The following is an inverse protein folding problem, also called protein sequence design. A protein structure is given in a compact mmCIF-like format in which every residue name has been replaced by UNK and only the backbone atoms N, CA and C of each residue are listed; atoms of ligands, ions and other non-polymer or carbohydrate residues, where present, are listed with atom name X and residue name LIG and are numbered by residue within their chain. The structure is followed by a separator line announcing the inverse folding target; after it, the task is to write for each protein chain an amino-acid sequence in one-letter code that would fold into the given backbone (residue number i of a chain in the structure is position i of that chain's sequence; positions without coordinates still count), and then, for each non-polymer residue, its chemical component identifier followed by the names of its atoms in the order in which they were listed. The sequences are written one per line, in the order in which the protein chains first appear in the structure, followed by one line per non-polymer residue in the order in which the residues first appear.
data_IF_754543787570
#
_entry.id   IF_754543787570
#
_cell.length_a   1.000
_cell.length_b   1.000
_cell.length_c   1.000
_cell.angle_alpha   90.00
_cell.angle_beta   90.00
_cell.angle_gamma   90.00
#
_symmetry.space_group_name_H-M   'P 1'
#
loop_
_entity.id
_entity.type
_entity.pdbx_description
1 polymer ?
#
# COMPACT_ATOMS: atom_id res chain seq x y z
N UNK A 1 34.40 10.28 2.49
CA UNK A 1 33.13 9.79 3.15
C UNK A 1 32.76 11.30 3.51
N UNK A 2 31.19 11.69 3.30
CA UNK A 2 30.55 12.98 3.84
C UNK A 2 29.94 12.34 4.86
N UNK A 3 29.98 12.88 6.25
CA UNK A 3 28.90 12.54 6.94
C UNK A 3 27.57 12.94 6.79
N UNK A 4 26.75 11.72 7.18
CA UNK A 4 25.69 11.81 6.99
C UNK A 4 24.76 12.87 7.22
N UNK A 5 24.86 14.07 8.22
CA UNK A 5 24.27 15.22 8.47
C UNK A 5 24.23 16.05 6.97
N UNK A 6 25.37 16.07 5.95
CA UNK A 6 25.19 16.69 5.16
C UNK A 6 24.74 16.02 4.06
N UNK A 7 23.90 15.17 3.91
CA UNK A 7 23.48 14.63 2.42
C UNK A 7 21.77 15.56 2.55
N UNK A 8 21.45 15.78 1.58
CA UNK A 8 20.56 16.77 1.38
C UNK A 8 19.07 16.76 1.49
N UNK A 9 18.87 15.16 1.98
CA UNK A 9 17.55 14.44 2.85
C UNK A 9 17.54 14.62 3.88
N UNK A 10 18.56 14.87 4.59
CA UNK A 10 18.42 15.25 6.10
C UNK A 10 17.98 16.15 6.52
N UNK A 11 17.63 17.29 5.74
CA UNK A 11 17.51 18.88 5.92
C UNK A 11 15.80 18.76 6.23
N UNK A 12 15.26 17.80 5.59
CA UNK A 12 13.71 17.29 5.33
C UNK A 12 13.15 16.96 6.64
N UNK A 13 13.78 16.07 7.17
CA UNK A 13 13.76 15.13 8.21
C UNK A 13 13.74 15.77 9.63
N UNK A 14 14.76 16.78 9.04
CA UNK A 14 15.03 17.68 10.60
C UNK A 14 14.12 18.26 10.48
N UNK A 15 13.72 19.16 9.75
CA UNK A 15 12.72 20.15 9.92
C UNK A 15 11.42 19.62 10.36
N UNK A 16 10.92 18.55 9.27
CA UNK A 16 9.88 17.38 10.43
C UNK A 16 10.26 16.89 11.80
N UNK A 17 11.40 16.36 12.19
CA UNK A 17 11.27 16.38 13.46
C UNK A 17 11.25 17.37 14.83
N UNK A 18 11.51 19.07 14.31
CA UNK A 18 11.51 20.30 14.48
C UNK A 18 10.06 20.49 14.85
N UNK A 19 8.93 20.33 13.64
CA UNK A 19 7.96 21.05 13.74
C UNK A 19 6.91 19.70 14.51
N UNK A 20 7.45 18.51 14.32
CA UNK A 20 6.49 17.38 14.96
C UNK A 20 7.00 17.82 16.72
N UNK A 21 8.01 18.47 17.63
CA UNK A 21 8.38 18.73 18.41
C UNK A 21 7.39 19.81 19.15
N UNK A 22 7.63 21.07 18.15
CA UNK A 22 6.94 22.40 18.33
C UNK A 22 4.93 21.86 18.44
N UNK A 23 4.71 21.09 17.70
CA UNK A 23 3.04 20.86 17.63
C UNK A 23 2.50 20.19 18.85
N UNK A 24 3.87 19.28 19.43
CA UNK A 24 3.07 18.45 20.54
C UNK A 24 3.42 19.54 21.70
N UNK A 25 4.17 20.12 21.88
CA UNK A 25 4.94 21.72 22.73
C UNK A 25 3.11 21.84 22.88
N UNK A 26 2.05 22.10 22.11
CA UNK A 26 1.33 22.70 21.70
C UNK A 26 0.03 22.00 21.45
N UNK A 27 0.29 21.24 21.74
CA UNK A 27 -0.74 19.91 21.58
C UNK A 27 -1.90 19.86 22.70
N UNK A 28 -3.06 20.08 22.77
CA UNK A 28 -4.49 19.85 23.69
C UNK A 28 -4.27 18.46 24.12
N UNK A 29 -4.02 17.22 23.25
CA UNK A 29 -3.93 15.93 23.71
C UNK A 29 -2.52 15.24 24.48
N UNK A 30 -2.09 16.48 25.14
CA UNK A 30 -0.81 16.46 26.17
C UNK A 30 0.07 15.26 26.03
N UNK A 31 0.06 14.19 27.07
CA UNK A 31 0.73 13.06 26.96
C UNK A 31 0.85 12.29 26.00
N UNK A 32 -0.37 12.13 25.05
CA UNK A 32 -0.89 11.14 23.59
C UNK A 32 0.45 11.85 22.74
N UNK A 33 0.47 13.29 22.40
CA UNK A 33 1.31 13.85 21.65
C UNK A 33 2.59 13.03 21.55
N UNK A 34 3.26 13.04 22.74
CA UNK A 34 4.37 12.77 23.11
C UNK A 34 5.05 11.30 22.58
N UNK A 35 3.46 10.51 23.37
CA UNK A 35 4.12 8.89 22.40
C UNK A 35 3.70 9.08 20.86
N UNK A 36 3.00 10.48 19.86
CA UNK A 36 2.92 10.10 19.08
C UNK A 36 4.52 10.28 18.57
N UNK A 37 4.98 11.50 18.99
CA UNK A 37 6.92 10.82 18.88
C UNK A 37 7.92 10.01 19.16
N UNK A 38 7.34 9.08 19.78
CA UNK A 38 8.44 8.13 20.17
C UNK A 38 7.94 7.21 19.10
N UNK A 39 6.59 7.47 18.24
CA UNK A 39 6.70 6.26 17.01
C UNK A 39 6.94 6.79 15.71
N UNK A 40 7.10 8.21 15.65
CA UNK A 40 7.34 8.14 14.42
C UNK A 40 9.51 8.87 14.19
N UNK A 41 10.01 9.03 15.47
CA UNK A 41 11.08 10.25 15.68
C UNK A 41 12.38 8.91 15.65
N UNK A 42 11.94 7.71 15.84
CA UNK A 42 12.70 6.69 16.27
C UNK A 42 12.51 5.94 14.17
N UNK A 43 11.84 6.08 13.44
CA UNK A 43 11.87 5.73 11.71
C UNK A 43 12.88 6.79 11.23
N UNK A 44 12.72 8.24 11.61
CA UNK A 44 13.68 8.85 11.04
C UNK A 44 15.03 8.64 11.43
N UNK A 45 15.64 8.45 12.79
CA UNK A 45 16.73 7.81 13.25
C UNK A 45 16.96 6.27 12.59
N UNK A 46 16.32 5.67 12.27
CA UNK A 46 16.22 4.43 11.48
C UNK A 46 16.85 4.53 10.18
N UNK A 47 16.17 5.17 9.70
CA UNK A 47 16.37 5.79 8.14
C UNK A 47 17.75 6.27 7.93
N UNK A 48 18.46 6.75 8.60
CA UNK A 48 19.49 7.26 8.87
C UNK A 48 20.37 6.21 9.14
N UNK A 49 20.53 5.49 9.98
CA UNK A 49 21.07 4.04 10.59
C UNK A 49 21.16 3.21 9.14
N UNK A 50 20.19 3.00 8.72
CA UNK A 50 20.07 2.13 7.04
C UNK A 50 20.86 2.70 5.92
N UNK A 51 20.91 4.49 5.87
CA UNK A 51 21.80 4.69 5.01
C UNK A 51 22.74 3.95 4.21
N UNK A 52 24.03 4.12 5.52
CA UNK A 52 25.35 3.48 4.79
C UNK A 52 24.89 2.01 4.54
N UNK A 53 24.26 0.78 4.47
CA UNK A 53 23.57 -0.59 4.01
C UNK A 53 22.77 -0.33 3.01
N UNK A 54 22.72 0.94 2.60
CA UNK A 54 22.63 0.72 0.94
C UNK A 54 23.03 1.37 -0.03
N UNK A 55 24.46 1.91 0.27
CA UNK A 55 25.21 2.10 -0.46
C UNK A 55 25.62 1.65 -2.23
N UNK A 56 26.01 0.34 -1.31
CA UNK A 56 25.82 -0.70 -2.63
C UNK A 56 24.60 -1.60 -3.57
N UNK A 57 24.77 -1.50 -5.23
CA UNK A 57 23.74 -2.33 -5.85
C UNK A 57 23.23 -3.17 -5.07
N UNK A 58 24.49 -3.90 -4.50
CA UNK A 58 23.77 -5.52 -4.11
C UNK A 58 23.59 -5.22 -2.78
N UNK A 59 23.85 -4.60 -1.64
CA UNK A 59 23.34 -3.45 -0.15
C UNK A 59 21.20 -4.02 -0.47
N UNK A 60 21.55 -2.76 -1.46
CA UNK A 60 19.79 -2.34 -2.27
C UNK A 60 19.19 -4.00 -2.43
N UNK A 61 19.91 -4.58 -3.65
CA UNK A 61 19.48 -6.01 -3.61
C UNK A 61 18.58 -6.86 -2.60
N UNK A 62 19.79 -7.00 -1.70
CA UNK A 62 19.87 -7.88 -0.85
C UNK A 62 18.35 -7.39 0.03
N UNK A 63 18.70 -5.89 0.07
CA UNK A 63 17.70 -5.45 1.16
C UNK A 63 16.18 -5.41 0.71
N UNK A 64 15.90 -5.41 -0.78
CA UNK A 64 14.86 -5.20 -1.83
C UNK A 64 14.58 -7.11 -1.32
N UNK A 65 15.50 -8.24 -1.64
CA UNK A 65 14.77 -9.26 -1.39
C UNK A 65 14.55 -9.83 -0.32
N UNK A 66 15.15 -8.97 0.85
CA UNK A 66 14.87 -9.55 2.17
C UNK A 66 12.85 -9.09 2.25
N UNK A 67 12.63 -7.71 2.06
CA UNK A 67 11.80 -7.35 1.77
C UNK A 67 10.62 -7.73 1.17
N UNK A 68 10.41 -8.31 -0.25
CA UNK A 68 10.02 -9.11 -1.20
C UNK A 68 9.72 -10.73 -0.03
N UNK A 69 11.13 -11.27 0.43
CA UNK A 69 10.73 -12.66 1.72
C UNK A 69 9.47 -12.17 2.20
N UNK A 70 9.78 -11.05 2.89
CA UNK A 70 9.02 -10.83 4.35
C UNK A 70 7.79 -10.11 3.71
N UNK A 71 6.82 -10.31 2.83
CA UNK A 71 5.45 -10.48 2.01
C UNK A 71 5.00 -11.74 2.38
N UNK A 72 5.94 -12.86 1.97
CA UNK A 72 5.43 -14.08 1.64
C UNK A 72 4.41 -14.20 3.02
N UNK A 73 4.71 -14.17 4.17
CA UNK A 73 3.82 -14.42 5.16
C UNK A 73 2.47 -13.65 5.42
N UNK A 74 2.72 -12.19 4.80
CA UNK A 74 1.56 -11.39 4.52
C UNK A 74 0.03 -12.17 3.44
N UNK A 75 0.82 -12.40 1.72
CA UNK A 75 0.35 -13.13 1.13
C UNK A 75 -0.39 -14.32 1.86
N UNK A 76 0.43 -15.52 1.89
CA UNK A 76 -0.09 -16.57 2.39
C UNK A 76 -1.05 -16.69 3.79
N UNK A 77 -1.10 -15.18 4.52
CA UNK A 77 -2.07 -15.39 5.72
C UNK A 77 -3.03 -14.30 4.95
N UNK A 78 -3.08 -13.87 3.75
CA UNK A 78 -4.33 -12.86 3.71
C UNK A 78 -4.67 -13.46 2.30
N UNK A 79 -4.48 -14.41 1.46
CA UNK A 79 -4.73 -15.08 0.56
C UNK A 79 -5.67 -16.57 1.46
N UNK A 80 -5.23 -17.17 2.66
CA UNK A 80 -5.57 -18.09 3.50
C UNK A 80 -6.88 -17.60 4.55
N UNK A 81 -6.59 -16.40 4.66
CA UNK A 81 -7.93 -15.15 5.21
C UNK A 81 -9.46 -15.10 4.12
N UNK A 82 -8.77 -15.36 3.52
CA UNK A 82 -9.87 -15.00 2.16
C UNK A 82 -10.75 -16.02 1.66
N UNK A 83 -9.96 -17.11 1.35
CA UNK A 83 -10.30 -18.20 0.77
C UNK A 83 -10.34 -19.17 1.19
N UNK A 84 -9.88 -19.57 2.68
CA UNK A 84 -9.40 -21.31 3.42
C UNK A 84 -10.39 -20.74 4.62
N UNK A 85 -10.31 -19.21 4.98
CA UNK A 85 -11.04 -18.91 6.58
C UNK A 85 -10.30 -19.15 7.61
N UNK A 86 -8.73 -18.83 7.16
CA UNK A 86 -8.07 -18.59 8.16
C UNK A 86 -8.12 -17.60 9.31
N UNK A 87 -8.15 -17.92 10.53
CA UNK A 87 -8.10 -16.85 11.28
C UNK A 87 -7.44 -17.22 12.69
N UNK A 88 -6.93 -16.25 13.45
CA UNK A 88 -6.11 -16.26 14.65
C UNK A 88 -6.96 -16.42 15.85
N UNK A 89 -6.64 -15.70 17.25
CA UNK A 89 -4.52 -15.88 17.14
C UNK A 89 -3.85 -17.06 17.01
N UNK A 90 -2.74 -17.04 16.37
CA UNK A 90 -1.92 -17.96 16.50
C UNK A 90 -0.72 -17.93 16.90
N UNK A 91 -0.31 -18.53 17.89
CA UNK A 91 0.68 -18.76 18.97
C UNK A 91 1.59 -19.30 18.08
N UNK A 92 2.78 -18.43 18.34
CA UNK A 92 4.47 -19.22 18.09
C UNK A 92 5.13 -19.56 19.18
N UNK A 93 6.47 -20.39 19.31
CA UNK A 93 7.27 -19.96 20.34
C UNK A 93 6.73 -19.61 21.74
N UNK A 94 5.80 -20.77 21.88
CA UNK A 94 5.33 -20.75 23.07
C UNK A 94 4.40 -19.29 23.63
N UNK A 95 4.32 -18.60 22.31
CA UNK A 95 3.10 -17.46 22.77
C UNK A 95 4.00 -15.80 22.92
N UNK A 96 5.46 -16.18 22.74
CA UNK A 96 6.60 -14.85 22.44
C UNK A 96 5.99 -13.88 21.19
N UNK A 97 5.52 -15.00 19.84
CA UNK A 97 4.74 -14.11 18.37
C UNK A 97 2.89 -14.61 18.87
N UNK A 98 2.79 -13.92 18.82
CA UNK A 98 0.46 -13.96 18.16
C UNK A 98 0.25 -13.20 17.33
N UNK A 99 0.08 -13.99 16.08
CA UNK A 99 -0.48 -13.45 15.17
C UNK A 99 -1.80 -13.74 15.04
N UNK A 100 -2.40 -12.83 15.07
CA UNK A 100 -3.85 -12.06 15.07
C UNK A 100 -4.22 -11.89 13.43
N UNK A 101 -4.93 -13.01 13.27
CA UNK A 101 -6.15 -13.46 11.92
C UNK A 101 -7.49 -12.85 12.02
N UNK A 102 -7.40 -11.62 11.70
CA UNK A 102 -9.07 -11.38 11.95
C UNK A 102 -10.08 -12.16 10.34
N UNK A 103 -11.10 -12.64 11.49
CA UNK A 103 -11.81 -13.81 10.52
C UNK A 103 -12.81 -13.16 9.36
N UNK A 104 -12.54 -13.30 8.22
CA UNK A 104 -12.63 -12.61 6.99
C UNK A 104 -12.45 -11.50 6.55
N UNK A 105 -11.86 -11.32 7.34
CA UNK A 105 -10.48 -9.70 7.50
C UNK A 105 -10.99 -8.82 7.63
N UNK A 106 -10.80 -6.87 7.61
CA UNK A 106 -10.74 -6.52 8.87
C UNK A 106 -10.48 -5.09 7.96
N UNK A 107 -11.88 -4.22 7.58
CA UNK A 107 -13.42 -4.57 8.02
C UNK A 107 -13.64 -5.66 7.18
N UNK A 108 -14.36 -6.39 7.39
CA UNK A 108 -14.98 -8.00 6.93
C UNK A 108 -15.53 -7.53 5.31
N UNK A 109 -14.79 -9.16 4.59
CA UNK A 109 -14.89 -8.87 3.48
C UNK A 109 -13.55 -8.15 2.44
N UNK A 110 -12.65 -7.77 3.41
CA UNK A 110 -11.69 -7.39 2.70
C UNK A 110 -10.10 -7.86 3.16
N UNK A 111 -8.95 -7.93 2.98
CA UNK A 111 -7.92 -8.41 2.99
C UNK A 111 -7.31 -7.89 4.08
N UNK A 112 -6.72 -8.20 4.95
CA UNK A 112 -6.06 -7.54 5.75
C UNK A 112 -5.02 -8.23 6.71
N UNK A 113 -4.94 -9.67 5.85
CA UNK A 113 -3.41 -10.62 6.54
C UNK A 113 -3.48 -10.74 7.72
N UNK A 114 -1.94 -9.91 8.39
CA UNK A 114 -1.60 -9.89 9.32
C UNK A 114 -1.54 -8.80 10.03
N UNK A 115 -2.18 -8.05 9.32
CA UNK A 115 -2.67 -6.03 9.80
C UNK A 115 -4.05 -5.84 10.60
N UNK A 116 -4.33 -5.09 11.21
CA UNK A 116 -5.25 -4.77 12.07
C UNK A 116 -6.01 -4.21 10.95
N UNK A 117 -5.83 -3.97 10.06
CA UNK A 117 -7.00 -2.91 8.76
C UNK A 117 -6.49 -3.26 7.67
N UNK A 118 -7.42 -3.31 6.76
CA UNK A 118 -6.84 -3.71 4.90
C UNK A 118 -6.53 -2.61 4.23
N UNK A 119 -6.43 -1.57 4.46
CA UNK A 119 -5.36 -0.38 4.23
C UNK A 119 -3.83 -0.32 4.59
N UNK A 120 -4.02 -1.17 5.89
CA UNK A 120 -2.12 -0.99 6.22
C UNK A 120 -1.71 -1.76 5.22
N UNK A 121 -2.41 -3.24 4.78
CA UNK A 121 -2.34 -4.50 4.16
C UNK A 121 -1.83 -4.32 2.89
N UNK A 122 -2.93 -3.07 2.20
CA UNK A 122 -2.34 -2.56 0.74
C UNK A 122 -1.52 -1.72 0.62
N UNK A 123 -0.50 -0.92 1.86
CA UNK A 123 0.43 0.15 1.61
C UNK A 123 1.30 -0.72 1.80
N UNK A 124 1.83 -1.96 2.82
CA UNK A 124 2.36 -2.64 2.72
C UNK A 124 2.48 -3.32 1.57
N UNK A 125 1.88 -3.91 0.71
CA UNK A 125 1.80 -4.33 -0.61
C UNK A 125 2.44 -3.71 -1.48
N UNK A 126 1.70 -2.40 -1.44
CA UNK A 126 1.90 -1.15 -2.37
C UNK A 126 3.44 -1.30 -2.56
N UNK A 127 4.50 -1.01 -1.65
CA UNK A 127 5.50 0.03 -1.12
C UNK A 127 6.31 -1.91 -1.90
N UNK A 128 6.23 -2.58 -1.39
CA UNK A 128 6.60 -3.97 -1.94
C UNK A 128 6.99 -4.62 -3.32
N UNK A 129 5.34 -4.26 -4.03
CA UNK A 129 5.08 -4.49 -5.16
C UNK A 129 5.74 -4.23 -6.47
N UNK A 130 6.66 -2.87 -6.48
CA UNK A 130 7.47 -2.59 -7.79
C UNK A 130 8.53 -3.13 -7.20
N UNK A 131 9.06 -3.63 -6.25
CA UNK A 131 10.80 -4.78 -6.14
C UNK A 131 10.35 -5.75 -6.75
N UNK A 132 9.14 -6.53 -6.51
CA UNK A 132 8.80 -7.58 -7.46
C UNK A 132 8.37 -7.74 -8.93
N UNK A 133 8.49 -6.82 -9.26
CA UNK A 133 7.80 -6.20 -10.84
C UNK A 133 9.55 -5.90 -11.01
N UNK A 134 10.56 -5.64 -10.74
CA UNK A 134 11.87 -5.02 -10.58
C UNK A 134 12.82 -6.63 -10.95
N UNK A 135 12.39 -7.75 -10.41
CA UNK A 135 12.65 -8.93 -10.40
C UNK A 135 12.14 -9.41 -11.06
N UNK A 136 10.81 -9.73 -11.70
CA UNK A 136 10.58 -10.08 -12.75
C UNK A 136 11.57 -9.16 -14.19
N UNK A 137 11.71 -8.13 -14.10
CA UNK A 137 11.90 -7.96 -15.70
C UNK A 137 13.74 -7.80 -15.49
N UNK A 138 14.54 -8.30 -14.44
CA UNK A 138 15.77 -8.96 -14.25
C UNK A 138 16.13 -9.85 -15.41
N UNK A 139 17.11 -10.45 -15.49
CA UNK A 139 17.64 -11.57 -16.35
C UNK A 139 17.76 -12.79 -15.55
N UNK A 140 17.56 -12.80 -14.04
CA UNK A 140 18.56 -13.60 -13.03
C UNK A 140 17.50 -14.99 -13.49
N UNK A 141 18.41 -15.89 -14.36
CA UNK A 141 17.92 -17.14 -14.17
C UNK A 141 16.29 -17.61 -14.24
N UNK A 142 15.45 -18.23 -15.27
CA UNK A 142 14.34 -18.63 -15.18
C UNK A 142 13.12 -18.84 -13.76
N UNK A 143 13.60 -19.53 -12.79
CA UNK A 143 13.45 -19.82 -11.36
C UNK A 143 13.15 -18.79 -10.58
N UNK A 144 13.84 -17.76 -10.48
CA UNK A 144 14.25 -16.73 -9.92
C UNK A 144 12.71 -15.82 -10.73
N UNK A 145 12.74 -15.24 -11.81
CA UNK A 145 11.93 -14.95 -12.36
C UNK A 145 10.24 -15.18 -12.58
N UNK A 146 10.42 -16.26 -12.38
CA UNK A 146 9.24 -17.41 -12.03
C UNK A 146 8.51 -17.14 -10.81
N UNK A 147 8.98 -17.56 -9.89
CA UNK A 147 8.71 -17.05 -8.65
C UNK A 147 8.53 -15.79 -8.17
N UNK A 148 9.52 -14.32 -8.79
CA UNK A 148 9.11 -13.16 -8.44
C UNK A 148 7.68 -13.04 -9.32
N UNK A 149 7.55 -13.82 -10.61
CA UNK A 149 6.04 -13.47 -11.17
C UNK A 149 4.82 -14.13 -10.61
N UNK A 150 5.36 -15.03 -9.97
CA UNK A 150 3.75 -15.54 -9.11
C UNK A 150 3.55 -14.56 -8.04
N UNK A 151 4.68 -14.15 -7.21
CA UNK A 151 4.95 -12.68 -6.15
C UNK A 151 4.15 -11.87 -7.06
N UNK A 152 4.20 -11.22 -7.61
CA UNK A 152 4.01 -10.62 -8.60
C UNK A 152 2.43 -10.32 -8.56
N UNK A 153 1.87 -10.86 -9.27
CA UNK A 153 0.42 -11.89 -9.53
C UNK A 153 -0.47 -11.97 -7.97
N UNK A 154 0.19 -12.07 -7.10
CA UNK A 154 -0.37 -12.70 -5.92
C UNK A 154 -0.45 -11.94 -5.38
N UNK A 155 0.46 -10.58 -5.28
CA UNK A 155 0.77 -9.60 -4.95
C UNK A 155 -1.03 -8.60 -5.36
N UNK A 156 -1.02 -8.40 -6.15
CA UNK A 156 -2.00 -7.54 -7.34
C UNK A 156 -3.12 -8.20 -7.26
N UNK A 157 -3.50 -9.67 -6.68
CA UNK A 157 -4.49 -10.23 -6.50
C UNK A 157 -4.82 -9.74 -4.60
N UNK A 158 -4.04 -9.65 -3.88
CA UNK A 158 -4.10 -9.53 -2.45
C UNK A 158 -4.27 -7.96 -2.47
N UNK A 159 -3.99 -7.07 -3.37
CA UNK A 159 -4.06 -5.74 -3.48
C UNK A 159 -5.58 -5.40 -3.71
N UNK A 160 -6.19 -5.76 -4.47
CA UNK A 160 -7.45 -6.57 -5.09
C UNK A 160 -8.46 -6.40 -3.90
N UNK A 161 -7.95 -7.98 -2.96
CA UNK A 161 -8.78 -8.06 -2.20
C UNK A 161 -8.60 -7.30 -1.23
N UNK A 162 -7.58 -6.27 -0.89
CA UNK A 162 -7.55 -5.48 0.29
C UNK A 162 -8.93 -4.03 -0.07
N UNK A 163 -9.06 -4.08 -1.47
CA UNK A 163 -10.17 -3.09 -1.78
C UNK A 163 -9.57 -1.70 -1.38
N UNK A 164 -8.39 -1.58 -1.49
CA UNK A 164 -7.69 -0.58 -1.14
C UNK A 164 -7.60 0.24 -2.27
N UNK A 165 -8.17 1.79 -2.61
CA UNK A 165 -8.09 2.80 -3.73
C UNK A 165 -6.48 2.89 -3.72
N UNK A 166 -5.53 3.43 -2.54
CA UNK A 166 -4.64 3.92 -2.65
C UNK A 166 -3.71 2.82 -2.74
N UNK A 167 -3.63 1.56 -2.43
CA UNK A 167 -2.73 0.22 -2.99
C UNK A 167 -2.86 0.05 -4.35
N UNK A 168 -4.23 0.40 -4.74
CA UNK A 168 -4.43 -0.28 -6.41
C UNK A 168 -3.60 0.69 -7.18
N UNK A 169 -4.06 2.40 -6.68
CA UNK A 169 -3.40 3.28 -7.27
C UNK A 169 -1.59 3.71 -7.07
N UNK A 170 -1.22 3.16 -6.14
CA UNK A 170 0.17 2.89 -6.14
C UNK A 170 0.71 2.16 -6.86
N UNK A 171 0.05 1.01 -7.12
CA UNK A 171 0.50 -0.53 -7.92
C UNK A 171 1.02 0.42 -9.30
N UNK A 172 -0.50 0.89 -9.88
CA UNK A 172 -0.20 1.38 -11.39
C UNK A 172 0.36 2.44 -11.77
N UNK A 173 0.78 3.27 -10.27
CA UNK A 173 1.47 4.76 -10.73
C UNK A 173 3.29 3.91 -10.50
N UNK A 174 3.17 2.98 -9.94
CA UNK A 174 5.03 2.51 -9.57
C UNK A 174 5.22 2.03 -11.16
N UNK A 175 4.24 1.14 -12.06
CA UNK A 175 4.88 0.55 -13.56
C UNK A 175 5.41 1.36 -14.22
N UNK A 176 5.27 2.60 -14.50
CA UNK A 176 6.17 3.55 -15.32
C UNK A 176 7.61 3.81 -14.55
N UNK A 177 7.02 3.97 -13.09
CA UNK A 177 8.81 4.34 -12.49
C UNK A 177 9.83 2.57 -12.22
N UNK A 178 9.11 1.80 -12.38
CA UNK A 178 10.00 0.90 -12.76
C UNK A 178 10.59 0.42 -14.14
N UNK A 179 9.57 0.32 -14.83
CA UNK A 179 9.50 -0.35 -16.58
C UNK A 179 10.13 1.16 -17.36
N UNK A 180 9.41 2.18 -17.11
CA UNK A 180 10.56 3.48 -17.67
C UNK A 180 9.19 4.17 -18.17
N UNK A 181 8.82 5.56 -18.45
CA UNK A 181 7.87 6.58 -18.52
C UNK A 181 7.14 6.35 -20.02
N UNK A 182 8.07 5.88 -20.70
CA UNK A 182 6.95 5.06 -22.20
C UNK A 182 5.50 4.32 -21.92
N UNK A 183 5.56 3.84 -20.42
CA UNK A 183 4.91 2.66 -19.98
C UNK A 183 3.52 4.11 -19.90
N UNK A 184 3.65 4.88 -19.88
CA UNK A 184 2.33 6.13 -19.65
C UNK A 184 1.23 5.95 -20.87
N UNK A 185 2.05 5.76 -22.06
CA UNK A 185 1.37 5.82 -23.49
C UNK A 185 0.21 4.81 -23.60
N UNK A 186 0.26 3.67 -23.02
CA UNK A 186 -0.99 2.82 -22.41
C UNK A 186 -1.56 2.64 -21.48
N UNK A 187 -0.34 2.89 -20.41
CA UNK A 187 -1.09 2.56 -18.80
C UNK A 187 -1.85 3.90 -18.71
N UNK A 188 -1.74 5.48 -19.24
CA UNK A 188 -2.68 5.99 -18.81
C UNK A 188 -4.44 6.34 -19.35
N UNK A 189 -4.55 5.57 -21.26
CA UNK A 189 -5.67 5.35 -22.02
C UNK A 189 -6.37 3.94 -21.18
N UNK A 190 -5.26 3.19 -20.94
CA UNK A 190 -5.89 1.64 -20.01
C UNK A 190 -6.65 2.15 -18.52
N UNK A 191 -6.21 3.09 -17.58
CA UNK A 191 -6.65 4.02 -16.44
C UNK A 191 -8.17 4.44 -16.53
N UNK A 192 -7.92 5.17 -17.62
CA UNK A 192 -8.85 6.09 -17.86
C UNK A 192 -9.85 5.20 -18.74
N UNK A 193 -9.65 4.31 -19.81
CA UNK A 193 -10.74 3.23 -20.41
C UNK A 193 -11.51 2.57 -18.75
N UNK A 194 -10.93 2.58 -17.67
CA UNK A 194 -11.04 1.79 -16.48
C UNK A 194 -12.17 2.36 -15.52
N UNK A 195 -11.34 3.47 -15.67
CA UNK A 195 -12.87 4.39 -14.76
C UNK A 195 -13.44 5.11 -15.48
N UNK A 196 -13.65 5.17 -16.58
CA UNK A 196 -14.49 5.61 -17.31
C UNK A 196 -16.22 5.28 -16.90
N UNK A 197 -16.42 3.82 -16.48
CA UNK A 197 -17.63 4.26 -15.92
C UNK A 197 -18.14 4.62 -14.94
N UNK A 198 -17.28 4.78 -13.76
CA UNK A 198 -17.05 5.79 -12.71
C UNK A 198 -17.40 7.35 -12.73
N UNK A 199 -16.55 7.87 -13.98
CA UNK A 199 -16.66 8.86 -14.47
C UNK A 199 -18.09 9.45 -15.20
N UNK A 200 -18.86 8.63 -15.91
CA UNK A 200 -19.68 8.40 -16.31
C UNK A 200 -20.65 8.66 -15.53
N UNK A 201 -21.17 8.32 -14.46
CA UNK A 201 -21.77 7.98 -12.93
C UNK A 201 -21.56 9.37 -12.28
N UNK A 202 -19.99 10.22 -12.53
CA UNK A 202 -19.98 11.03 -11.22
C UNK A 202 -20.23 12.54 -12.37
N UNK A 203 -19.63 12.62 -13.41
CA UNK A 203 -19.54 13.85 -13.88
C UNK A 203 -20.77 14.28 -14.52
N UNK A 204 -21.05 15.67 -14.03
CA UNK A 204 -22.59 16.01 -14.52
C UNK A 204 -23.10 16.46 -16.58
N UNK A 205 -23.88 15.91 -16.56
CA UNK A 205 -23.84 16.31 -18.24
C UNK A 205 -24.07 15.52 -18.78
N UNK A 206 -24.10 13.87 -18.69
CA UNK A 206 -23.85 12.73 -19.08
C UNK A 206 -25.51 12.88 -19.28
N UNK A 207 -25.29 12.17 -20.70
CA UNK A 207 -26.61 11.56 -21.26
C UNK A 207 -27.28 10.59 -20.05
N UNK A 208 -28.74 10.42 -20.25
CA UNK A 208 -29.14 9.56 -19.34
C UNK A 208 -28.94 7.93 -19.78
N UNK A 209 -28.53 7.49 -21.04
CA UNK A 209 -28.37 6.07 -21.38
C UNK A 209 -27.22 5.94 -21.18
N UNK A 210 -26.18 6.54 -21.27
CA UNK A 210 -24.72 6.29 -21.00
C UNK A 210 -24.38 5.77 -19.53
N UNK A 211 -25.21 6.70 -18.73
CA UNK A 211 -25.25 7.02 -17.37
C UNK A 211 -25.89 5.55 -16.95
N UNK A 212 -26.99 5.08 -17.56
CA UNK A 212 -27.64 3.49 -16.89
C UNK A 212 -26.44 2.39 -17.17
N UNK A 213 -25.48 2.16 -18.51
CA UNK A 213 -24.97 1.38 -19.36
C UNK A 213 -23.67 1.59 -17.87
N UNK A 214 -23.62 2.73 -17.48
CA UNK A 214 -22.12 3.09 -16.50
C UNK A 214 -22.72 2.34 -14.96
N UNK A 215 -23.64 2.36 -14.75
CA UNK A 215 -24.47 1.53 -13.37
C UNK A 215 -24.13 0.27 -13.79
N UNK A 216 -24.79 -0.07 -14.74
CA UNK A 216 -25.06 -1.36 -15.01
C UNK A 216 -23.24 -2.17 -15.09
N UNK A 217 -22.27 -1.40 -15.44
CA UNK A 217 -20.54 -2.12 -15.07
C UNK A 217 -20.41 -1.65 -14.20
N UNK A 218 -20.72 -1.07 -12.74
CA UNK A 218 -20.08 -0.34 -11.99
C UNK A 218 -20.83 -1.55 -10.54
N UNK A 219 -19.94 -2.30 -9.94
CA UNK A 219 -20.24 -2.96 -8.85
C UNK A 219 -21.19 -2.03 -7.29
N UNK A 220 -22.43 -3.07 -7.36
CA UNK A 220 -23.82 -1.91 -6.29
C UNK A 220 -22.62 -1.68 -4.66
N UNK A 221 -21.15 -2.14 -4.49
CA UNK A 221 -20.93 -1.57 -3.52
C UNK A 221 -20.16 -0.20 -3.43
N UNK A 222 -19.72 -0.15 -5.16
CA UNK A 222 -18.56 1.18 -5.21
C UNK A 222 -19.78 2.37 -5.57
N UNK A 223 -21.10 1.79 -6.09
CA UNK A 223 -22.49 2.72 -6.61
C UNK A 223 -22.94 3.67 -5.35
N UNK A 224 -22.92 2.61 -4.40
CA UNK A 224 -24.02 3.20 -2.68
C UNK A 224 -22.61 4.26 -2.16
N UNK A 225 -21.58 4.04 -2.62
CA UNK A 225 -20.69 4.81 -1.94
C UNK A 225 -20.27 5.98 -2.65
N UNK A 226 -20.67 6.02 -3.75
CA UNK A 226 -20.46 6.97 -4.41
C UNK A 226 -21.85 7.88 -4.50
N UNK A 227 -22.78 7.36 -4.52
CA UNK A 227 -24.47 7.96 -4.25
C UNK A 227 -24.49 8.72 -3.01
N UNK A 228 -24.30 8.18 -2.09
CA UNK A 228 -24.01 8.31 -0.92
C UNK A 228 -23.11 9.70 -0.12
N UNK A 229 -22.13 9.85 -1.24
CA UNK A 229 -21.10 10.97 -0.69
C UNK A 229 -21.71 12.17 -1.80
N UNK A 230 -22.32 12.26 -2.25
CA UNK A 230 -23.69 13.07 -3.51
C UNK A 230 -24.69 13.68 -3.08
N UNK A 231 -25.12 13.34 -2.06
CA UNK A 231 -26.54 13.59 -1.37
C UNK A 231 -26.44 15.01 -1.15
N UNK A 232 -27.22 16.17 -0.99
CA UNK A 232 -27.41 17.02 -0.49
C UNK A 232 -27.55 17.14 0.77
N UNK A 233 -26.84 16.05 1.61
CA UNK A 233 -27.11 16.01 3.14
C UNK A 233 -25.58 15.44 3.95
N UNK A 234 -24.96 15.37 3.22
CA UNK A 234 -23.30 14.71 3.37
C UNK A 234 -22.63 16.29 4.28
N UNK A 235 -23.41 16.77 4.31
CA UNK A 235 -22.25 18.09 4.78
C UNK A 235 -23.05 18.65 6.30
N UNK A 236 -23.75 18.27 7.02
CA UNK A 236 -24.93 18.58 8.16
C UNK A 236 -24.36 17.73 9.23
N UNK A 237 -23.58 17.34 9.60
CA UNK A 237 -23.07 16.77 10.75
C UNK A 237 -20.89 16.88 10.85
#
# INVERSE_FOLDING_TARGET
DRPIWQARWTQPFLVAAVLMLVGALGAETGSLAWAGLGNWLPLFWAFWAFQPHLASEQQRRQAAWMLVAGTLPVLLTGLGQMFLGWQGPWQLGGGAIIWFVAPGGQPQGRLSALFDYANIAGAWLGVVWPLMLAAVLRPDGWWRRGAALVLTLSTVLAVVLTQSRNAMGALALSVPFVMGPMQWFWLLPLLLLLASPLLLVVLPGVPSGWRQLAMALVPEPILDRLLERGGPTAWKH
#
